data_IF_685691177077
#
_entry.id   IF_685691177077
#
_cell.length_a   1.000
_cell.length_b   1.000
_cell.length_c   1.000
_cell.angle_alpha   90.00
_cell.angle_beta   90.00
_cell.angle_gamma   90.00
#
_symmetry.space_group_name_H-M   'P 1'
#
loop_
_entity.id
_entity.type
_entity.pdbx_description
1 polymer ?
#
# COMPACT_ATOMS: atom_id res chain seq x y z
N UNK A 1 -36.29 0.25 -71.74
CA UNK A 1 -36.40 0.01 -71.01
C UNK A 1 -34.90 -0.23 -69.81
N UNK A 2 -34.69 1.20 -69.31
CA UNK A 2 -33.24 1.53 -68.84
C UNK A 2 -32.99 0.96 -67.41
N UNK A 3 -32.53 0.60 -66.89
CA UNK A 3 -32.51 0.79 -65.15
C UNK A 3 -30.76 0.98 -65.03
N UNK A 4 -31.41 1.94 -64.25
CA UNK A 4 -29.92 3.05 -63.61
C UNK A 4 -28.99 2.04 -62.59
N UNK A 5 -27.72 2.05 -62.81
CA UNK A 5 -26.93 1.58 -62.03
C UNK A 5 -26.37 2.11 -60.99
N UNK A 6 -26.83 1.31 -59.72
CA UNK A 6 -26.42 2.27 -58.07
C UNK A 6 -24.93 2.50 -57.98
N UNK A 7 -24.10 3.60 -58.07
CA UNK A 7 -23.10 3.37 -57.69
C UNK A 7 -22.53 3.27 -56.11
N UNK A 8 -21.48 2.00 -56.11
CA UNK A 8 -20.86 2.28 -54.31
C UNK A 8 -20.71 3.39 -53.80
N UNK A 9 -21.43 3.42 -52.62
CA UNK A 9 -21.02 4.61 -51.31
C UNK A 9 -19.80 4.21 -50.99
N UNK A 10 -18.71 5.08 -51.05
CA UNK A 10 -17.25 5.06 -50.54
C UNK A 10 -18.05 5.54 -49.16
N UNK A 11 -17.62 4.50 -48.13
CA UNK A 11 -17.29 4.73 -46.65
C UNK A 11 -16.13 5.41 -46.78
N UNK A 12 -16.27 7.03 -46.20
CA UNK A 12 -15.01 8.14 -45.69
C UNK A 12 -15.28 7.64 -44.58
N UNK A 13 -14.38 6.38 -44.21
CA UNK A 13 -13.20 6.13 -42.56
C UNK A 13 -12.62 7.28 -42.37
N UNK A 14 -12.96 8.07 -41.51
CA UNK A 14 -12.82 9.20 -40.93
C UNK A 14 -11.25 8.99 -40.02
N UNK A 15 -10.48 9.17 -40.79
CA UNK A 15 -8.75 9.51 -40.20
C UNK A 15 -8.84 10.53 -38.91
N UNK A 16 -9.34 11.20 -38.67
CA UNK A 16 -9.59 12.39 -37.52
C UNK A 16 -9.86 11.50 -36.17
N UNK A 17 -10.62 10.70 -36.40
CA UNK A 17 -10.87 10.22 -35.37
C UNK A 17 -9.83 9.04 -34.40
N UNK A 18 -8.95 8.33 -35.26
CA UNK A 18 -7.68 7.94 -34.66
C UNK A 18 -6.57 8.49 -34.00
N UNK A 19 -6.13 9.92 -34.55
CA UNK A 19 -5.27 10.75 -34.33
C UNK A 19 -5.57 11.53 -33.09
N UNK A 20 -6.60 11.79 -32.98
CA UNK A 20 -7.40 12.54 -31.66
C UNK A 20 -6.93 11.27 -30.35
N UNK A 21 -7.61 10.31 -30.53
CA UNK A 21 -7.57 9.08 -29.57
C UNK A 21 -5.89 8.37 -28.98
N UNK A 22 -5.11 8.83 -30.53
CA UNK A 22 -3.35 8.71 -30.06
C UNK A 22 -3.21 9.69 -29.19
N UNK A 23 -3.09 11.61 -29.61
CA UNK A 23 -2.90 11.81 -29.00
C UNK A 23 -3.28 12.58 -27.42
N UNK A 24 -5.06 12.04 -27.43
CA UNK A 24 -5.50 11.73 -25.91
C UNK A 24 -4.68 10.71 -25.06
N UNK A 25 -4.46 9.70 -25.24
CA UNK A 25 -3.80 8.61 -24.87
C UNK A 25 -1.90 9.06 -24.16
N UNK A 26 -1.67 9.94 -25.22
CA UNK A 26 -0.52 10.22 -25.26
C UNK A 26 -0.26 11.59 -24.26
N UNK A 27 -1.44 12.25 -24.11
CA UNK A 27 -1.19 13.53 -23.04
C UNK A 27 -1.79 12.69 -21.37
N UNK A 28 -1.92 11.61 -21.54
CA UNK A 28 -2.83 11.21 -20.32
C UNK A 28 -1.18 10.10 -19.72
N UNK A 29 -0.79 9.57 -20.64
CA UNK A 29 0.94 8.99 -19.98
C UNK A 29 1.03 10.43 -19.58
N UNK A 30 1.71 11.20 -20.04
CA UNK A 30 2.44 11.92 -20.04
C UNK A 30 2.18 13.08 -18.49
N UNK A 31 0.96 13.25 -18.57
CA UNK A 31 0.28 13.56 -16.96
C UNK A 31 0.44 12.69 -15.67
N UNK A 32 0.30 11.40 -16.04
CA UNK A 32 0.60 10.17 -15.42
C UNK A 32 2.00 10.05 -14.62
N UNK A 33 3.26 10.05 -16.03
CA UNK A 33 4.91 10.35 -15.79
C UNK A 33 4.98 11.32 -14.99
N UNK A 34 4.16 13.01 -15.16
CA UNK A 34 4.77 14.11 -14.10
C UNK A 34 4.50 13.50 -13.04
N UNK A 35 2.80 13.01 -12.88
CA UNK A 35 2.39 13.07 -11.22
C UNK A 35 3.75 12.17 -10.44
N UNK A 36 4.06 11.03 -11.12
CA UNK A 36 4.31 10.00 -10.69
C UNK A 36 6.33 10.57 -9.95
N UNK A 37 7.06 11.26 -11.31
CA UNK A 37 8.04 12.11 -11.13
C UNK A 37 8.34 13.07 -9.74
N UNK A 38 7.19 13.58 -9.62
CA UNK A 38 6.39 14.98 -8.56
C UNK A 38 6.63 14.31 -6.98
N UNK A 39 6.18 12.39 -7.10
CA UNK A 39 5.89 12.06 -5.63
C UNK A 39 7.11 11.57 -5.18
N UNK A 40 7.91 10.73 -6.22
CA UNK A 40 9.06 10.40 -5.70
C UNK A 40 10.25 11.42 -5.72
N UNK A 41 10.19 12.64 -6.40
CA UNK A 41 11.03 13.61 -5.82
C UNK A 41 10.74 14.13 -4.74
N UNK A 42 9.13 14.21 -4.45
CA UNK A 42 8.66 14.49 -3.14
C UNK A 42 9.26 13.44 -1.65
N UNK A 43 9.20 12.55 -1.94
CA UNK A 43 9.82 11.28 -0.93
C UNK A 43 11.21 11.52 -0.69
N UNK A 44 12.38 11.98 -1.82
CA UNK A 44 13.17 11.62 -1.57
C UNK A 44 13.92 13.23 -0.71
N UNK A 45 13.02 14.00 -0.92
CA UNK A 45 13.29 15.63 -0.59
C UNK A 45 12.79 15.11 1.05
N UNK A 46 11.58 15.13 1.25
CA UNK A 46 11.28 14.51 2.72
C UNK A 46 11.52 13.78 3.48
N UNK A 47 12.43 12.58 2.96
CA UNK A 47 13.18 11.50 4.19
C UNK A 47 14.42 12.31 3.75
N UNK A 48 15.43 13.74 3.48
CA UNK A 48 16.55 13.63 3.42
C UNK A 48 16.32 15.41 4.35
N UNK A 49 15.52 15.68 3.86
CA UNK A 49 15.34 17.37 4.87
C UNK A 49 14.39 17.27 5.87
N UNK A 50 13.22 16.35 5.56
CA UNK A 50 11.90 16.17 6.45
C UNK A 50 10.76 17.32 5.92
N UNK A 51 9.65 17.18 5.94
CA UNK A 51 8.57 17.65 5.01
C UNK A 51 8.47 19.30 5.17
N UNK A 52 8.61 19.79 6.51
CA UNK A 52 8.57 21.24 6.83
C UNK A 52 9.70 22.18 5.78
N UNK A 53 10.69 21.56 6.42
CA UNK A 53 12.01 22.06 4.96
C UNK A 53 11.82 22.39 4.04
N UNK A 54 11.22 21.11 3.06
CA UNK A 54 11.27 20.90 1.84
C UNK A 54 10.17 21.66 1.01
N UNK A 55 10.61 22.45 -0.15
CA UNK A 55 9.78 23.30 -0.71
C UNK A 55 9.08 22.80 -2.04
N UNK A 56 7.89 23.87 -2.26
CA UNK A 56 7.41 22.83 -4.01
C UNK A 56 7.68 23.06 -4.77
N UNK A 57 9.06 24.36 -5.00
CA UNK A 57 9.96 24.20 -5.89
C UNK A 57 11.36 23.58 -6.38
N UNK A 58 11.80 22.98 -5.06
CA UNK A 58 12.97 21.81 -4.82
C UNK A 58 12.25 20.66 -5.31
N UNK A 59 11.14 20.28 -4.89
CA UNK A 59 10.12 19.00 -5.41
C UNK A 59 10.31 19.31 -6.75
N UNK A 60 9.78 20.45 -7.62
CA UNK A 60 9.37 20.62 -9.37
C UNK A 60 10.98 20.96 -9.86
N UNK A 61 11.59 21.17 -9.39
CA UNK A 61 13.24 21.23 -9.61
C UNK A 61 13.66 19.77 -9.96
N UNK A 62 13.25 19.09 -8.84
CA UNK A 62 14.04 17.82 -8.67
C UNK A 62 13.28 16.84 -9.27
N UNK A 63 11.76 17.36 -10.21
CA UNK A 63 10.99 16.35 -10.88
C UNK A 63 11.35 16.35 -12.07
N UNK A 64 11.66 17.55 -12.71
CA UNK A 64 11.98 18.30 -13.60
C UNK A 64 10.42 18.63 -14.74
N UNK A 65 9.90 19.39 -13.53
CA UNK A 65 8.53 19.50 -13.76
C UNK A 65 8.35 21.11 -13.47
N UNK A 66 7.44 21.68 -13.84
CA UNK A 66 7.08 23.02 -13.58
C UNK A 66 6.03 23.24 -12.19
N UNK A 67 6.87 23.99 -11.53
CA UNK A 67 5.89 24.27 -9.73
C UNK A 67 4.54 23.96 -10.01
N UNK A 68 3.64 24.60 -10.38
CA UNK A 68 2.38 24.87 -10.75
C UNK A 68 1.57 23.23 -11.02
N UNK A 69 2.32 22.62 -11.07
CA UNK A 69 1.57 21.87 -11.60
C UNK A 69 1.67 20.77 -9.98
N UNK A 70 2.32 21.53 -8.77
CA UNK A 70 2.40 20.73 -7.84
C UNK A 70 0.72 21.08 -7.70
N UNK A 71 0.48 22.28 -7.58
CA UNK A 71 -0.51 22.84 -7.14
C UNK A 71 -1.66 22.10 -7.69
N UNK A 72 -1.79 22.10 -9.39
CA UNK A 72 -2.67 21.44 -9.82
C UNK A 72 -2.55 20.24 -10.28
N UNK A 73 -2.13 19.32 -9.69
CA UNK A 73 -2.00 17.78 -9.24
C UNK A 73 -2.22 17.57 -7.62
N UNK A 74 -1.94 18.23 -6.95
CA UNK A 74 -2.09 17.89 -5.60
C UNK A 74 -2.83 18.61 -4.07
N UNK A 75 -3.15 19.51 -5.37
CA UNK A 75 -3.32 21.28 -3.99
C UNK A 75 -2.31 21.75 -2.81
N UNK A 76 -0.88 21.68 -3.77
CA UNK A 76 -0.23 22.32 -2.91
C UNK A 76 0.76 20.98 -2.35
N UNK A 77 1.93 21.58 -1.21
CA UNK A 77 2.71 20.48 -0.34
C UNK A 77 1.82 19.64 -0.02
N UNK A 78 1.10 19.67 0.97
CA UNK A 78 0.42 18.90 1.94
C UNK A 78 -0.14 17.72 1.10
N UNK A 79 -0.75 17.70 -0.22
CA UNK A 79 -1.46 16.52 -0.86
C UNK A 79 -0.33 15.73 -1.51
N UNK A 80 0.89 15.93 -1.59
CA UNK A 80 1.89 15.20 -2.01
C UNK A 80 1.52 14.08 -1.11
N UNK A 81 2.01 13.96 0.30
CA UNK A 81 1.53 13.16 1.58
C UNK A 81 0.88 12.18 1.01
N UNK A 82 -0.53 12.32 1.33
CA UNK A 82 -1.81 11.57 0.84
C UNK A 82 -1.29 10.64 -0.85
N UNK A 83 -1.03 11.43 -1.59
CA UNK A 83 -1.07 10.58 -3.00
C UNK A 83 0.34 9.96 -3.17
N UNK A 84 1.16 10.06 -2.11
CA UNK A 84 2.84 9.12 -2.24
C UNK A 84 2.28 7.74 -1.31
N UNK A 85 0.98 8.03 -0.84
CA UNK A 85 0.84 7.11 0.67
C UNK A 85 -0.11 5.92 -0.85
N UNK A 86 -0.79 6.67 -1.35
CA UNK A 86 -2.19 5.84 -2.10
C UNK A 86 -0.77 5.30 -3.34
N UNK A 87 0.29 6.05 -3.84
CA UNK A 87 1.15 5.58 -4.83
C UNK A 87 2.13 4.04 -3.81
N UNK A 88 2.48 4.22 -2.90
CA UNK A 88 3.12 3.16 -2.14
C UNK A 88 2.08 1.61 -2.18
N UNK A 89 1.20 1.92 -1.71
CA UNK A 89 0.16 0.89 -1.33
C UNK A 89 -0.11 0.29 -2.50
N UNK A 90 -0.45 1.02 -3.32
CA UNK A 90 -0.75 0.47 -4.32
C UNK A 90 0.07 -0.59 -5.03
N UNK A 91 1.40 -0.06 -5.45
CA UNK A 91 2.19 -1.10 -5.75
C UNK A 91 2.48 -1.97 -4.61
N UNK A 92 2.81 -2.02 -3.41
CA UNK A 92 2.98 -2.88 -2.12
C UNK A 92 1.99 -4.26 -2.75
N UNK A 93 0.34 -3.68 -2.85
CA UNK A 93 -0.57 -5.06 -2.95
C UNK A 93 -0.50 -5.43 -4.46
N UNK A 94 -0.18 -5.05 -4.80
CA UNK A 94 0.32 -5.13 -6.54
C UNK A 94 1.68 -6.66 -6.70
N UNK A 95 2.10 -5.67 -5.97
CA UNK A 95 3.67 -6.68 -5.73
C UNK A 95 3.30 -7.70 -4.80
N UNK A 96 2.67 -8.09 -3.58
CA UNK A 96 2.38 -9.17 -3.19
C UNK A 96 1.70 -10.28 -3.88
N UNK A 97 0.43 -9.80 -4.55
CA UNK A 97 -0.31 -10.76 -5.50
C UNK A 97 0.27 -11.19 -6.76
N UNK A 98 1.35 -10.47 -6.96
CA UNK A 98 2.36 -11.01 -8.95
C UNK A 98 3.76 -11.51 -7.93
N UNK A 99 4.42 -11.50 -6.96
CA UNK A 99 5.99 -12.11 -6.80
C UNK A 99 5.36 -12.84 -5.53
N UNK A 100 4.53 -12.68 -4.50
CA UNK A 100 4.49 -13.72 -4.09
C UNK A 100 3.29 -14.75 -4.09
N UNK A 101 3.68 -15.98 -4.51
CA UNK A 101 2.72 -17.23 -5.12
C UNK A 101 1.98 -17.49 -3.33
N UNK A 102 0.49 -17.89 -3.85
CA UNK A 102 0.26 -18.49 -1.98
C UNK A 102 0.47 -19.68 -1.88
N UNK A 103 0.98 -19.91 -0.68
CA UNK A 103 1.34 -21.15 0.16
C UNK A 103 0.85 -22.05 -0.54
N UNK A 104 1.33 -23.71 0.19
CA UNK A 104 0.20 -25.16 -0.05
C UNK A 104 -0.75 -25.16 1.09
N UNK A 105 -0.11 -24.89 2.52
CA UNK A 105 -0.47 -24.79 4.24
C UNK A 105 -0.68 -23.48 4.21
N UNK A 106 -1.42 -23.73 5.25
CA UNK A 106 -1.66 -22.45 6.28
C UNK A 106 -0.53 -21.71 6.66
N UNK A 107 0.38 -22.55 7.39
CA UNK A 107 1.48 -22.05 8.20
C UNK A 107 2.36 -21.44 7.45
N UNK A 108 2.56 -21.73 6.07
CA UNK A 108 3.53 -21.46 4.68
C UNK A 108 3.17 -20.16 4.69
N UNK A 109 1.68 -20.06 4.61
CA UNK A 109 0.97 -18.77 4.21
C UNK A 109 1.03 -17.31 5.07
N UNK A 110 1.09 -18.18 6.36
CA UNK A 110 1.11 -16.87 7.65
C UNK A 110 2.61 -16.77 7.54
N UNK A 111 3.67 -17.39 7.62
CA UNK A 111 4.98 -16.96 7.90
C UNK A 111 5.31 -15.99 6.74
N UNK A 112 4.95 -16.71 5.32
CA UNK A 112 5.13 -15.78 3.95
C UNK A 112 4.73 -14.62 3.84
N UNK A 113 3.18 -14.04 4.50
CA UNK A 113 2.19 -13.15 4.83
C UNK A 113 3.57 -12.15 5.39
N UNK A 114 3.73 -12.75 6.81
CA UNK A 114 4.64 -12.09 7.83
C UNK A 114 6.01 -11.54 7.34
N UNK A 115 6.66 -12.80 6.73
CA UNK A 115 8.03 -12.05 6.00
C UNK A 115 7.85 -10.93 5.19
N UNK A 116 6.59 -11.07 4.44
CA UNK A 116 6.36 -10.02 3.18
C UNK A 116 6.42 -8.76 3.91
N UNK A 117 5.49 -8.60 5.27
CA UNK A 117 5.12 -7.15 5.60
C UNK A 117 6.11 -6.51 6.52
N UNK A 118 7.28 -7.74 6.65
CA UNK A 118 8.76 -7.53 7.27
C UNK A 118 9.58 -6.98 6.60
N UNK A 119 9.49 -6.99 5.23
CA UNK A 119 10.20 -6.89 4.08
C UNK A 119 10.02 -5.49 3.77
N UNK A 120 8.88 -5.33 3.63
CA UNK A 120 7.95 -4.40 3.34
C UNK A 120 7.97 -3.20 4.02
N UNK A 121 8.13 -2.87 5.45
CA UNK A 121 7.55 -2.06 6.41
C UNK A 121 9.40 -1.51 6.39
N UNK A 122 10.41 -2.17 6.02
CA UNK A 122 12.03 -2.10 6.04
C UNK A 122 11.96 -0.96 4.73
N UNK A 123 11.22 -1.63 3.53
CA UNK A 123 11.76 -0.91 1.98
C UNK A 123 10.88 0.87 2.25
N UNK A 124 9.48 0.91 2.81
CA UNK A 124 8.99 2.22 3.25
C UNK A 124 9.45 2.79 4.16
N UNK A 125 10.53 2.61 5.36
CA UNK A 125 11.00 3.06 6.21
C UNK A 125 11.19 4.46 5.96
N UNK A 126 11.84 5.03 4.96
CA UNK A 126 11.81 6.75 4.87
C UNK A 126 10.80 7.59 4.53
N UNK A 127 9.60 6.51 3.60
CA UNK A 127 8.31 7.18 3.91
C UNK A 127 7.94 7.02 5.27
N UNK A 128 8.13 6.16 6.22
CA UNK A 128 7.30 6.15 7.66
C UNK A 128 7.95 7.23 8.77
N UNK A 129 9.23 7.47 8.33
CA UNK A 129 9.96 8.32 9.27
C UNK A 129 9.40 10.16 9.29
N UNK A 130 8.61 10.14 7.96
CA UNK A 130 7.81 11.35 7.58
C UNK A 130 6.52 11.20 7.81
N UNK A 131 6.22 10.24 7.67
CA UNK A 131 4.76 10.05 7.78
C UNK A 131 4.24 9.98 8.75
N UNK A 132 4.82 9.06 9.73
CA UNK A 132 4.54 9.16 10.98
C UNK A 132 4.60 10.53 12.28
N UNK A 133 5.33 11.33 11.81
CA UNK A 133 5.32 12.38 12.42
C UNK A 133 4.08 13.10 12.18
N UNK A 134 3.75 13.58 11.11
CA UNK A 134 3.39 14.29 10.36
C UNK A 134 1.55 13.78 10.34
N UNK A 135 1.60 12.34 10.94
CA UNK A 135 0.18 11.40 11.29
C UNK A 135 -0.15 12.10 12.90
N UNK A 136 0.86 12.45 13.73
CA UNK A 136 0.91 13.07 15.00
C UNK A 136 0.43 14.25 15.07
N UNK A 137 0.94 15.40 14.41
CA UNK A 137 0.94 16.91 14.20
C UNK A 137 -0.27 17.11 13.55
N UNK A 138 -0.93 16.28 12.50
CA UNK A 138 -2.41 16.39 11.79
C UNK A 138 -3.06 15.54 11.57
N UNK A 139 -4.00 15.77 12.63
CA UNK A 139 -4.73 14.07 12.88
C UNK A 139 -5.64 14.05 11.48
N UNK A 140 -5.64 15.14 10.22
CA UNK A 140 -6.68 14.62 9.11
C UNK A 140 -5.63 13.81 8.07
N UNK A 141 -4.48 14.16 8.50
CA UNK A 141 -3.43 13.41 7.68
C UNK A 141 -3.89 11.57 8.64
N UNK A 142 -3.38 11.62 9.60
CA UNK A 142 -3.65 10.10 10.11
C UNK A 142 -4.72 9.27 10.44
N UNK A 143 -5.60 10.02 10.17
CA UNK A 143 -6.97 9.66 9.40
C UNK A 143 -6.94 9.22 8.52
N UNK A 144 -6.75 9.58 7.40
CA UNK A 144 -6.35 8.95 5.93
C UNK A 144 -4.92 7.94 5.88
N UNK A 145 -3.86 8.25 7.16
CA UNK A 145 -3.35 7.35 6.78
C UNK A 145 -3.83 5.57 7.51
N UNK A 146 -4.36 6.05 8.17
CA UNK A 146 -5.35 4.57 8.73
C UNK A 146 -6.12 3.97 7.71
N UNK A 147 -6.96 5.06 6.75
CA UNK A 147 -8.00 4.46 5.60
C UNK A 147 -7.30 3.83 4.24
N UNK A 148 -5.92 4.27 4.16
CA UNK A 148 -5.51 3.87 2.77
C UNK A 148 -4.42 3.09 2.86
N UNK A 149 -3.54 2.85 3.56
CA UNK A 149 -2.55 2.00 4.30
C UNK A 149 -2.97 0.49 4.92
N UNK A 150 -3.51 0.76 6.08
CA UNK A 150 -3.48 -0.76 6.43
C UNK A 150 -4.85 -1.22 5.95
N UNK A 151 -5.75 -0.55 5.79
CA UNK A 151 -6.97 -1.21 5.10
C UNK A 151 -7.07 -1.73 3.97
N UNK A 152 -6.11 -1.48 2.66
CA UNK A 152 -6.18 -2.37 2.07
C UNK A 152 -5.01 -3.45 1.85
N UNK A 153 -3.90 -3.44 2.90
CA UNK A 153 -3.11 -4.23 3.13
C UNK A 153 -3.99 -5.41 3.95
N UNK A 154 -4.96 -5.19 4.91
CA UNK A 154 -5.51 -6.06 5.29
C UNK A 154 -6.58 -7.09 4.53
N UNK A 155 -7.04 -5.87 3.72
CA UNK A 155 -7.78 -7.28 2.48
C UNK A 155 -7.07 -7.83 1.90
N UNK A 156 -5.96 -7.34 1.37
CA UNK A 156 -5.33 -8.23 0.78
C UNK A 156 -4.18 -9.59 1.56
N UNK A 157 -4.48 -9.45 2.64
CA UNK A 157 -4.22 -10.75 3.60
C UNK A 157 -5.06 -11.37 4.02
N UNK A 158 -6.66 -10.62 4.34
CA UNK A 158 -7.89 -11.77 4.65
C UNK A 158 -7.99 -12.25 3.18
N UNK A 159 -7.86 -11.76 2.39
CA UNK A 159 -8.66 -12.44 0.79
C UNK A 159 -7.42 -13.76 1.07
N UNK A 160 -6.01 -13.36 0.91
CA UNK A 160 -5.54 -15.31 0.85
C UNK A 160 -6.01 -16.26 2.46
N UNK A 161 -5.73 -15.57 3.32
CA UNK A 161 -5.92 -16.46 4.32
C UNK A 161 -7.07 -16.99 4.56
N UNK A 162 -8.40 -16.36 3.81
CA UNK A 162 -9.67 -17.18 4.09
C UNK A 162 -10.14 -18.33 3.11
N UNK A 163 -8.54 -18.83 2.44
CA UNK A 163 -8.37 -19.73 1.40
C UNK A 163 -8.59 -21.03 2.74
N UNK A 164 -7.56 -20.94 3.31
CA UNK A 164 -7.50 -22.52 4.12
C UNK A 164 -8.59 -22.45 5.42
N UNK A 165 -8.73 -23.55 5.49
CA UNK A 165 -10.02 -24.85 6.52
C UNK A 165 -10.02 -23.93 8.15
N UNK A 166 -8.19 -23.49 8.35
CA UNK A 166 -7.90 -23.45 9.81
C UNK A 166 -8.89 -21.58 9.71
N UNK A 167 -8.99 -21.31 8.97
CA UNK A 167 -9.81 -19.92 9.01
C UNK A 167 -11.25 -19.77 8.70
N UNK A 168 -11.72 -20.75 8.43
CA UNK A 168 -13.23 -21.33 8.21
C UNK A 168 -14.17 -20.85 9.26
N UNK A 169 -13.43 -21.12 10.58
CA UNK A 169 -14.48 -21.28 11.45
C UNK A 169 -13.99 -20.65 12.41
N UNK A 170 -13.34 -19.27 12.38
CA UNK A 170 -12.94 -18.30 13.01
C UNK A 170 -14.11 -17.48 13.70
N UNK A 171 -14.48 -16.76 14.69
CA UNK A 171 -15.23 -16.07 15.00
C UNK A 171 -14.51 -14.40 13.79
N UNK A 172 -15.28 -13.62 13.20
CA UNK A 172 -15.18 -12.91 13.05
C UNK A 172 -13.79 -11.88 13.68
N UNK A 173 -14.30 -11.72 14.54
CA UNK A 173 -12.52 -10.56 15.88
C UNK A 173 -11.32 -11.29 15.90
N UNK A 174 -11.53 -13.09 15.79
CA UNK A 174 -10.45 -13.54 15.49
C UNK A 174 -10.05 -13.70 14.55
N UNK A 175 -10.07 -14.01 13.45
CA UNK A 175 -9.99 -13.55 12.12
C UNK A 175 -9.56 -12.23 12.05
N UNK A 176 -10.18 -10.84 12.17
CA UNK A 176 -9.52 -9.55 12.17
C UNK A 176 -8.20 -9.82 12.90
N UNK A 177 -8.02 -10.06 14.18
CA UNK A 177 -6.79 -10.01 15.00
C UNK A 177 -5.93 -10.74 14.45
N UNK A 178 -6.12 -11.99 13.57
CA UNK A 178 -5.02 -12.33 12.84
C UNK A 178 -4.85 -11.89 11.80
N UNK A 179 -4.92 -11.27 10.75
CA UNK A 179 -4.92 -10.46 9.74
C UNK A 179 -4.08 -9.30 10.25
N UNK A 180 -4.31 -8.44 11.13
CA UNK A 180 -4.16 -7.51 12.16
C UNK A 180 -2.21 -7.89 12.39
N UNK A 181 -2.24 -8.99 13.26
CA UNK A 181 -1.32 -9.15 13.84
C UNK A 181 0.22 -9.16 12.69
N UNK A 182 -0.24 -10.12 11.21
CA UNK A 182 0.63 -9.37 10.10
C UNK A 182 0.92 -8.14 10.14
N UNK A 183 0.40 -7.57 10.14
CA UNK A 183 0.15 -5.66 9.93
C UNK A 183 1.51 -4.97 11.49
N UNK A 184 1.07 -5.49 12.18
CA UNK A 184 1.55 -5.25 13.37
C UNK A 184 3.18 -5.70 13.90
N UNK A 185 3.68 -7.44 13.30
CA UNK A 185 4.58 -7.77 13.57
C UNK A 185 5.64 -7.16 12.34
N UNK A 186 4.73 -6.81 11.08
CA UNK A 186 5.63 -6.37 9.99
C UNK A 186 5.94 -4.65 10.27
N UNK A 187 5.10 -4.01 11.06
CA UNK A 187 5.95 -2.68 11.25
C UNK A 187 6.81 -2.71 12.58
N UNK A 188 6.35 -3.38 13.68
CA UNK A 188 7.22 -3.41 15.19
C UNK A 188 8.65 -4.36 14.75
N UNK A 189 8.89 -5.51 13.83
CA UNK A 189 9.99 -5.86 13.24
C UNK A 189 10.35 -5.62 11.65
N UNK A 190 9.62 -5.08 10.63
CA UNK A 190 10.27 -4.62 10.02
C UNK A 190 10.65 -2.73 9.98
N UNK A 191 10.14 -2.20 10.87
CA UNK A 191 10.10 -0.39 11.06
C UNK A 191 11.03 -0.37 12.08
N UNK A 192 10.12 -0.21 13.42
CA UNK A 192 10.37 0.23 14.58
C UNK A 192 11.21 -0.49 15.13
N UNK A 193 11.65 -2.01 15.08
CA UNK A 193 13.04 -2.57 16.02
C UNK A 193 14.05 -1.87 14.97
N UNK A 194 14.33 -1.54 13.72
CA UNK A 194 15.69 -1.66 13.22
C UNK A 194 16.01 -0.38 12.93
N UNK A 195 14.75 0.62 12.57
CA UNK A 195 15.24 1.45 11.57
C UNK A 195 15.17 2.92 13.03
N UNK A 196 14.34 2.77 13.71
CA UNK A 196 13.93 3.52 15.30
C UNK A 196 15.16 3.29 16.71
N UNK A 197 14.51 2.24 16.74
CA UNK A 197 15.62 1.37 17.81
C UNK A 197 16.60 0.87 17.35
N UNK A 198 17.02 1.26 16.09
CA UNK A 198 18.33 0.34 16.21
C UNK A 198 18.75 -1.17 15.85
N UNK A 199 18.05 -1.66 16.34
CA UNK A 199 18.51 -3.00 16.66
C UNK A 199 18.52 -3.99 15.04
N UNK A 200 19.82 -4.97 14.79
CA UNK A 200 19.96 -5.49 14.28
C UNK A 200 18.64 -6.36 13.61
N UNK A 201 18.49 -6.03 11.95
CA UNK A 201 17.74 -6.25 11.22
C UNK A 201 17.28 -8.09 11.07
N UNK A 202 18.25 -8.71 10.75
CA UNK A 202 18.49 -10.20 10.69
C UNK A 202 17.07 -10.93 12.35
N UNK A 203 18.05 -9.90 13.39
CA UNK A 203 17.51 -10.71 14.63
C UNK A 203 15.99 -9.97 14.91
N UNK A 204 15.46 -9.23 14.66
CA UNK A 204 14.06 -8.69 14.12
C UNK A 204 13.47 -9.63 13.56
N UNK A 205 13.36 -10.09 12.22
CA UNK A 205 13.34 -10.84 11.12
C UNK A 205 13.10 -11.90 12.06
N UNK A 206 13.90 -12.74 11.85
CA UNK A 206 13.99 -13.76 13.19
C UNK A 206 12.80 -13.82 13.72
N UNK A 207 12.92 -12.70 14.68
CA UNK A 207 12.27 -12.56 16.37
C UNK A 207 10.42 -12.97 15.37
N UNK A 208 10.15 -11.73 14.37
CA UNK A 208 8.78 -11.81 13.84
C UNK A 208 8.45 -13.37 13.21
N UNK A 209 9.16 -13.93 12.77
CA UNK A 209 9.05 -15.34 12.39
C UNK A 209 8.29 -16.46 13.29
N UNK A 210 9.37 -15.73 14.24
CA UNK A 210 9.23 -16.90 15.71
C UNK A 210 8.16 -17.00 16.67
N UNK A 211 7.45 -15.56 16.59
CA UNK A 211 6.12 -14.78 16.79
C UNK A 211 5.00 -15.37 15.95
N UNK A 212 5.45 -15.40 14.82
CA UNK A 212 3.84 -15.91 13.41
C UNK A 212 3.88 -17.33 13.76
N UNK A 213 5.33 -18.01 14.16
CA UNK A 213 4.80 -20.15 14.10
C UNK A 213 4.31 -20.03 15.70
N UNK A 214 4.61 -19.13 16.76
CA UNK A 214 3.63 -19.73 17.50
C UNK A 214 2.18 -19.03 17.52
N UNK A 215 2.04 -18.06 17.16
CA UNK A 215 0.63 -17.72 16.46
C UNK A 215 -0.13 -18.49 15.88
N UNK A 216 0.43 -19.39 14.94
CA UNK A 216 0.54 -20.93 13.88
C UNK A 216 -0.52 -21.66 14.36
N UNK A 217 1.00 -22.50 15.56
CA UNK A 217 0.92 -23.60 16.16
C UNK A 217 -0.42 -23.36 17.09
N UNK A 218 -0.67 -22.43 17.43
CA UNK A 218 -1.78 -22.07 18.92
C UNK A 218 -2.98 -22.42 17.95
N UNK A 219 -3.32 -22.14 16.75
CA UNK A 219 -4.66 -21.92 15.98
C UNK A 219 -4.38 -23.57 15.07
N UNK A 220 -3.65 -24.15 14.95
CA UNK A 220 -3.33 -25.65 14.27
C UNK A 220 -3.36 -26.76 15.62
N UNK A 221 -2.80 -26.50 16.58
CA UNK A 221 -2.93 -27.25 18.06
C UNK A 221 -3.97 -27.17 18.52
N UNK A 222 -4.66 -28.33 18.40
CA UNK A 222 -5.85 -29.14 19.57
C UNK A 222 -6.57 -28.06 20.09
N UNK A 223 -8.37 -27.64 19.73
CA UNK A 223 -9.06 -27.18 19.90
C UNK A 223 -8.99 -26.36 21.31
N UNK A 224 -8.14 -25.18 21.04
CA UNK A 224 -9.12 -24.05 22.06
C UNK A 224 -10.65 -24.14 21.93
N UNK A 225 -11.03 -24.89 23.10
CA UNK A 225 -12.57 -24.75 23.62
C UNK A 225 -12.63 -23.52 23.93
N UNK A 226 -13.68 -22.73 23.40
CA UNK A 226 -13.84 -21.18 23.64
C UNK A 226 -13.89 -20.45 24.89
N UNK A 227 -12.84 -20.42 25.64
CA UNK A 227 -12.93 -19.87 27.13
C UNK A 227 -13.52 -18.17 27.05
N UNK A 228 -14.81 -17.97 27.64
CA UNK A 228 -15.55 -17.03 27.08
C UNK A 228 -13.94 -15.81 27.57
N UNK A 229 -14.25 -14.66 26.10
CA UNK A 229 -13.32 -13.60 26.60
C UNK A 229 -13.22 -13.11 27.95
N UNK A 230 -12.01 -12.94 28.51
CA UNK A 230 -11.94 -12.99 29.53
C UNK A 230 -12.45 -11.47 30.14
N UNK A 231 -13.19 -10.31 30.64
CA UNK A 231 -13.98 -9.29 31.04
C UNK A 231 -12.13 -8.78 30.93
N UNK A 232 -11.91 -7.99 30.58
CA UNK A 232 -10.60 -6.90 31.08
C UNK A 232 -11.76 -6.07 30.80
N UNK A 233 -11.92 -5.44 32.25
CA UNK A 233 -12.70 -4.14 32.83
C UNK A 233 -11.66 -3.06 32.50
N UNK A 234 -11.95 -2.46 31.28
CA UNK A 234 -10.96 -1.30 30.63
C UNK A 234 -10.60 -0.40 31.68
N UNK A 235 -9.44 -0.26 32.43
CA UNK A 235 -8.65 0.18 33.20
C UNK A 235 -8.28 1.31 32.07
N UNK A 236 -9.40 2.64 31.90
CA UNK A 236 -9.62 3.47 31.14
C UNK A 236 -10.65 4.44 32.22
N UNK A 237 -9.92 4.83 33.56
CA UNK A 237 -10.18 5.96 33.85
C UNK A 237 -8.79 7.21 33.81
#
# INVERSE_FOLDING_TARGET
MNSPKQRPRRQVVSEGSVDRDKTRSRRIRDRAGKKQALIIAALKLFASKGFDATTTREIAALAGCAEGLIHRYFNGKAGLLPALMEYRVSREVADLARHIRPANTFEDEYLQLVNWAVEHMWHDREFLRVAIPQALLDPGFGQMLRQVGPLQRARAIGTRLKKFSECQGLPEAEFDALIQAVSVIGFMFGFMRPAVLRQDRKISARTALAIARLLVRSLCGEGLTPQPAPQVALLLS
#
